data_IF_275986051608
#
_entry.id   IF_275986051608
#
_cell.length_a   1.000
_cell.length_b   1.000
_cell.length_c   1.000
_cell.angle_alpha   90.00
_cell.angle_beta   90.00
_cell.angle_gamma   90.00
#
_symmetry.space_group_name_H-M   'P 1'
#
loop_
_entity.id
_entity.type
_entity.pdbx_description
1 polymer ?
#
# COMPACT_ATOMS: atom_id res chain seq x y z
N UNK A 1 -24.47 42.14 -16.76
CA UNK A 1 -23.33 42.87 -17.01
C UNK A 1 -22.39 42.49 -17.39
N UNK A 2 -21.57 42.39 -18.47
CA UNK A 2 -20.29 41.69 -19.10
C UNK A 2 -19.32 42.24 -18.80
N UNK A 3 -18.70 41.66 -18.51
CA UNK A 3 -16.81 42.29 -18.74
C UNK A 3 -16.07 41.35 -19.07
N UNK A 4 -15.36 41.61 -20.24
CA UNK A 4 -14.26 41.30 -21.29
C UNK A 4 -13.47 41.75 -20.53
N UNK A 5 -12.01 40.01 -20.84
CA UNK A 5 -11.09 40.73 -20.17
C UNK A 5 -10.08 40.26 -21.50
N UNK A 6 -9.12 41.15 -21.77
CA UNK A 6 -8.25 41.73 -23.10
C UNK A 6 -6.94 40.75 -22.94
N UNK A 7 -6.95 40.04 -24.00
CA UNK A 7 -5.40 39.12 -24.53
C UNK A 7 -4.14 40.21 -24.17
N UNK A 8 -3.01 39.98 -23.86
CA UNK A 8 -1.92 40.41 -24.12
C UNK A 8 -0.65 39.63 -24.50
N UNK A 9 -0.18 39.49 -25.63
CA UNK A 9 0.53 39.21 -26.79
C UNK A 9 1.69 39.25 -26.00
N UNK A 10 2.84 38.67 -25.92
CA UNK A 10 4.51 39.08 -25.49
C UNK A 10 5.23 37.91 -26.60
N UNK A 11 5.58 38.82 -27.60
CA UNK A 11 6.76 37.94 -28.50
C UNK A 11 7.49 38.09 -27.74
N UNK A 12 8.35 37.36 -28.46
CA UNK A 12 9.99 37.26 -27.62
C UNK A 12 10.79 36.29 -28.85
N UNK A 13 12.06 36.92 -29.16
CA UNK A 13 12.40 36.96 -30.35
C UNK A 13 13.56 35.65 -30.61
N UNK A 14 13.53 35.39 -31.40
CA UNK A 14 14.57 33.67 -31.65
C UNK A 14 15.57 34.64 -32.05
N UNK A 15 16.95 34.25 -31.54
CA UNK A 15 18.39 34.09 -32.20
C UNK A 15 18.85 32.93 -32.12
N UNK A 16 18.99 32.98 -33.88
CA UNK A 16 19.80 31.63 -34.43
C UNK A 16 21.22 31.23 -34.52
N UNK A 17 22.21 30.66 -33.82
CA UNK A 17 23.05 30.19 -33.79
C UNK A 17 23.24 28.89 -34.66
N UNK A 18 23.73 29.39 -35.73
CA UNK A 18 24.21 28.01 -36.87
C UNK A 18 26.02 27.41 -36.14
N UNK A 19 25.69 26.36 -36.27
CA UNK A 19 26.72 25.64 -35.77
C UNK A 19 27.18 24.20 -37.07
N UNK A 20 27.86 24.45 -37.64
CA UNK A 20 28.55 23.28 -38.99
C UNK A 20 29.03 22.63 -38.48
N UNK A 21 28.91 20.99 -38.65
CA UNK A 21 28.83 19.88 -38.50
C UNK A 21 29.81 19.02 -39.60
N UNK A 22 31.19 19.07 -39.13
CA UNK A 22 31.87 18.20 -40.40
C UNK A 22 31.36 16.83 -39.76
N UNK A 23 31.20 16.15 -40.91
CA UNK A 23 31.17 14.65 -41.30
C UNK A 23 32.86 13.72 -41.04
N UNK A 24 33.15 13.05 -39.89
CA UNK A 24 34.05 12.01 -40.38
C UNK A 24 33.27 10.63 -40.09
N UNK A 25 33.05 9.86 -41.24
CA UNK A 25 32.39 8.31 -41.15
C UNK A 25 33.59 7.56 -40.68
N UNK A 26 32.83 6.65 -39.75
CA UNK A 26 33.40 5.32 -39.38
C UNK A 26 32.59 3.93 -39.67
N UNK A 27 33.02 2.86 -40.16
CA UNK A 27 32.42 2.11 -40.60
C UNK A 27 31.62 1.15 -39.84
N UNK A 28 30.09 0.67 -39.84
CA UNK A 28 28.90 -0.41 -39.18
C UNK A 28 29.76 -1.27 -38.88
N UNK A 29 29.70 -1.86 -37.33
CA UNK A 29 29.83 -3.03 -36.99
C UNK A 29 28.25 -3.48 -36.02
N UNK A 30 27.30 -4.50 -36.53
CA UNK A 30 25.88 -4.79 -36.12
C UNK A 30 26.65 -5.76 -34.90
N UNK A 31 27.03 -4.77 -33.74
CA UNK A 31 26.29 -5.76 -32.48
C UNK A 31 25.31 -5.75 -31.35
N UNK A 32 24.33 -6.55 -31.78
CA UNK A 32 23.51 -6.64 -30.35
C UNK A 32 24.42 -6.52 -29.26
N UNK A 33 24.14 -5.63 -28.32
CA UNK A 33 24.74 -5.43 -26.99
C UNK A 33 23.24 -5.77 -26.16
N UNK A 34 23.14 -6.76 -25.71
CA UNK A 34 22.33 -7.26 -24.74
C UNK A 34 22.54 -6.09 -23.42
N UNK A 35 21.85 -5.37 -22.99
CA UNK A 35 21.77 -4.33 -21.92
C UNK A 35 22.95 -5.04 -20.81
N UNK A 36 24.06 -5.45 -20.29
CA UNK A 36 24.84 -5.50 -19.41
C UNK A 36 24.14 -4.65 -18.43
N UNK A 37 22.98 -4.49 -17.60
CA UNK A 37 21.86 -4.08 -15.96
C UNK A 37 23.38 -3.92 -15.12
N UNK A 38 24.10 -3.22 -14.88
CA UNK A 38 25.10 -3.19 -13.76
C UNK A 38 24.78 -4.01 -12.72
N UNK A 39 25.75 -4.77 -12.18
CA UNK A 39 25.43 -5.55 -10.97
C UNK A 39 25.03 -4.81 -9.41
N UNK A 40 23.77 -5.72 -9.48
CA UNK A 40 23.31 -4.76 -7.96
C UNK A 40 23.88 -4.73 -6.98
N UNK A 41 24.21 -3.60 -6.39
CA UNK A 41 25.47 -3.47 -5.11
C UNK A 41 24.78 -4.50 -4.29
N UNK A 42 26.06 -4.93 -3.28
CA UNK A 42 26.31 -6.33 -2.37
C UNK A 42 25.19 -5.47 -1.25
N UNK A 43 24.51 -6.03 -0.36
CA UNK A 43 23.67 -5.90 0.50
C UNK A 43 24.22 -4.61 0.96
N UNK A 44 23.62 -3.90 1.97
CA UNK A 44 24.36 -3.21 2.49
C UNK A 44 24.93 -3.67 3.88
N UNK A 45 25.71 -3.40 4.47
CA UNK A 45 26.82 -4.16 5.51
C UNK A 45 26.61 -4.45 6.90
N UNK A 46 27.11 -5.34 7.01
CA UNK A 46 26.90 -5.97 8.74
C UNK A 46 26.41 -4.88 10.07
N UNK A 47 26.29 -3.76 9.39
CA UNK A 47 25.63 -2.74 10.60
C UNK A 47 24.66 -2.37 11.08
N UNK A 48 23.47 -3.42 10.07
CA UNK A 48 22.24 -3.79 10.66
C UNK A 48 22.00 -4.04 11.90
N UNK A 49 21.06 -4.22 13.04
CA UNK A 49 21.64 -3.69 14.12
C UNK A 49 20.28 -5.78 13.95
N UNK A 50 21.36 -6.79 14.87
CA UNK A 50 20.98 -8.17 14.74
C UNK A 50 18.89 -8.12 15.07
N UNK A 51 18.46 -8.50 14.11
CA UNK A 51 16.72 -8.49 15.05
C UNK A 51 16.79 -10.02 15.40
N UNK A 52 16.14 -9.96 16.85
CA UNK A 52 16.10 -11.01 17.57
C UNK A 52 15.08 -12.10 16.29
N UNK A 53 15.64 -12.65 16.17
CA UNK A 53 15.08 -14.55 15.59
C UNK A 53 13.72 -14.37 16.60
N UNK A 54 12.62 -14.68 15.98
CA UNK A 54 11.61 -14.98 16.71
C UNK A 54 11.46 -16.45 16.84
N UNK A 55 11.64 -16.75 18.34
CA UNK A 55 12.14 -17.79 19.27
C UNK A 55 11.23 -19.53 18.17
N UNK A 56 10.03 -19.29 17.67
CA UNK A 56 9.71 -20.04 17.40
C UNK A 56 9.89 -20.36 15.98
N UNK A 57 9.87 -21.86 15.89
CA UNK A 57 10.40 -22.23 14.35
C UNK A 57 9.41 -21.30 13.55
N UNK A 58 9.89 -20.80 12.39
CA UNK A 58 8.64 -20.10 10.92
C UNK A 58 7.73 -21.46 10.60
N UNK A 59 6.54 -21.52 10.14
CA UNK A 59 5.18 -21.77 10.42
C UNK A 59 4.72 -21.25 8.75
N UNK A 60 5.31 -21.90 7.89
CA UNK A 60 4.76 -21.60 6.09
C UNK A 60 4.05 -23.33 5.68
N UNK A 61 3.87 -23.45 6.53
CA UNK A 61 2.69 -24.42 5.58
C UNK A 61 1.12 -24.47 4.99
N UNK A 62 0.96 -23.56 5.80
CA UNK A 62 -0.73 -23.28 5.59
C UNK A 62 -0.54 -22.81 3.90
N UNK A 63 -1.74 -22.94 3.52
CA UNK A 63 -1.96 -21.93 2.08
C UNK A 63 -2.29 -20.52 2.61
N UNK A 64 -1.96 -19.62 1.60
CA UNK A 64 -2.67 -18.30 1.73
C UNK A 64 -4.28 -18.11 2.06
N UNK A 65 -5.19 -18.90 1.92
CA UNK A 65 -6.54 -18.71 2.30
C UNK A 65 -6.80 -19.12 3.77
N UNK A 66 -5.99 -20.80 4.52
CA UNK A 66 -5.71 -20.83 5.68
C UNK A 66 -5.29 -19.69 6.65
N UNK A 67 -4.01 -19.32 5.94
CA UNK A 67 -3.38 -18.37 6.68
C UNK A 67 -4.13 -16.96 6.94
N UNK A 68 -4.85 -16.13 5.74
CA UNK A 68 -5.75 -15.19 6.21
C UNK A 68 -6.93 -15.27 6.61
N UNK A 69 -7.62 -16.41 7.06
CA UNK A 69 -8.80 -16.64 8.18
C UNK A 69 -8.09 -16.23 9.26
N UNK A 70 -6.37 -16.69 9.98
CA UNK A 70 -6.22 -16.36 11.05
C UNK A 70 -5.67 -14.77 11.31
N UNK A 71 -5.95 -13.98 10.41
CA UNK A 71 -5.61 -12.48 10.65
C UNK A 71 -6.49 -11.48 11.59
N UNK A 72 -7.78 -12.58 11.30
CA UNK A 72 -8.84 -11.42 12.31
C UNK A 72 -9.21 -9.80 11.65
N UNK A 73 -8.69 -9.39 12.89
CA UNK A 73 -9.48 -7.93 12.75
C UNK A 73 -8.02 -6.61 12.62
N UNK A 74 -8.10 -5.94 11.91
CA UNK A 74 -6.65 -5.55 11.68
C UNK A 74 -6.73 -3.84 11.43
N UNK A 75 -6.03 -3.02 11.94
CA UNK A 75 -5.90 -1.63 12.21
C UNK A 75 -4.27 -1.40 11.09
N UNK A 76 -4.61 -0.31 10.62
CA UNK A 76 -3.34 0.71 9.59
C UNK A 76 -2.87 1.65 10.79
N UNK A 77 -1.57 1.60 10.57
CA UNK A 77 -0.55 2.56 11.23
C UNK A 77 -0.43 3.75 10.13
N UNK A 78 -1.44 4.41 9.91
CA UNK A 78 -1.60 5.71 9.00
C UNK A 78 -0.98 7.16 9.80
N UNK A 79 -1.07 7.67 8.55
CA UNK A 79 -0.09 9.12 8.88
C UNK A 79 0.81 9.21 9.69
N UNK A 80 1.64 8.25 9.81
CA UNK A 80 3.00 7.56 10.37
C UNK A 80 4.17 7.36 9.40
N UNK A 81 4.90 6.19 9.48
CA UNK A 81 6.12 5.86 8.61
C UNK A 81 5.54 6.09 7.16
N UNK A 82 4.25 6.75 6.44
CA UNK A 82 4.05 6.46 5.48
C UNK A 82 3.99 8.24 5.30
N UNK A 83 4.23 8.80 5.95
CA UNK A 83 4.14 10.60 5.99
C UNK A 83 5.44 10.92 5.28
N UNK A 84 5.22 11.48 4.59
CA UNK A 84 6.76 12.55 3.99
C UNK A 84 6.25 13.98 3.66
N UNK A 85 7.31 14.51 3.58
CA UNK A 85 7.79 15.69 3.26
C UNK A 85 8.71 16.23 2.85
N UNK A 86 8.52 17.02 1.23
CA UNK A 86 9.98 17.48 0.64
C UNK A 86 10.89 17.66 1.14
N UNK A 87 12.01 17.21 1.11
CA UNK A 87 13.34 18.09 1.54
C UNK A 87 13.74 17.19 2.78
N UNK A 88 12.73 16.72 3.57
CA UNK A 88 13.01 15.86 4.89
C UNK A 88 13.52 14.38 4.64
N UNK A 89 14.72 14.25 5.01
CA UNK A 89 15.13 12.80 4.96
C UNK A 89 15.53 12.12 6.01
N UNK A 90 15.33 12.35 7.28
CA UNK A 90 15.39 11.79 9.03
C UNK A 90 14.39 11.52 9.36
N UNK A 91 14.46 11.12 10.75
CA UNK A 91 13.19 10.83 11.10
C UNK A 91 11.82 11.23 11.43
N UNK A 92 12.28 13.03 11.36
CA UNK A 92 11.28 13.90 11.83
C UNK A 92 9.97 13.34 10.92
N UNK A 93 10.25 12.40 9.51
CA UNK A 93 9.08 12.89 8.61
C UNK A 93 8.13 11.24 9.43
N UNK A 94 8.05 10.80 10.91
CA UNK A 94 7.52 9.71 11.11
C UNK A 94 6.31 10.81 11.79
N UNK A 95 6.54 12.17 12.54
CA UNK A 95 5.75 12.80 12.85
C UNK A 95 4.87 14.41 12.11
N UNK A 96 5.30 14.18 10.73
CA UNK A 96 4.77 14.91 10.08
C UNK A 96 3.71 15.33 9.39
N UNK A 97 3.35 14.34 9.83
CA UNK A 97 1.39 14.60 9.57
C UNK A 97 0.63 14.57 10.90
N UNK A 98 1.05 14.97 12.09
CA UNK A 98 0.53 14.78 13.31
C UNK A 98 -0.07 13.76 14.17
N UNK A 99 0.48 12.44 13.82
CA UNK A 99 0.77 11.87 14.53
C UNK A 99 2.19 11.04 15.68
N UNK A 100 1.69 11.35 16.82
CA UNK A 100 2.75 10.83 17.66
C UNK A 100 4.59 9.75 17.20
N UNK A 101 5.10 10.01 17.56
CA UNK A 101 5.74 8.34 17.64
C UNK A 101 5.31 7.74 18.28
N UNK A 102 6.12 6.38 16.98
CA UNK A 102 5.57 5.31 17.38
C UNK A 102 5.75 3.98 18.61
N UNK A 103 5.32 3.76 19.76
CA UNK A 103 5.68 3.03 20.70
C UNK A 103 5.41 1.66 20.75
N UNK A 104 6.04 0.78 21.41
CA UNK A 104 5.16 -0.80 21.85
C UNK A 104 4.23 -0.68 22.67
N UNK A 105 3.98 0.36 23.70
CA UNK A 105 2.96 0.42 24.16
C UNK A 105 1.65 1.02 23.40
N UNK A 106 1.46 1.32 22.04
CA UNK A 106 0.70 1.06 20.98
C UNK A 106 0.40 -0.07 20.70
N UNK A 107 1.13 -0.77 20.41
CA UNK A 107 0.89 -2.17 20.08
C UNK A 107 0.37 -2.97 20.66
N UNK A 108 0.69 -2.49 21.90
CA UNK A 108 0.50 -3.50 22.98
C UNK A 108 -1.10 -3.33 23.26
N UNK A 109 -1.43 -1.90 23.47
CA UNK A 109 -2.72 -1.52 23.47
C UNK A 109 -3.66 -1.84 22.59
N UNK A 110 -3.11 -2.24 20.75
CA UNK A 110 -4.12 -2.60 20.23
C UNK A 110 -4.16 -3.83 20.43
N UNK A 111 -3.29 -4.92 20.73
CA UNK A 111 -3.89 -6.06 21.19
C UNK A 111 -4.75 -6.58 21.86
N UNK A 112 -4.22 -5.64 23.37
CA UNK A 112 -5.18 -5.53 24.58
C UNK A 112 -6.60 -5.58 24.25
N UNK A 113 -6.87 -4.53 22.69
CA UNK A 113 -8.26 -4.23 22.42
C UNK A 113 -8.82 -5.46 21.11
N UNK A 114 -8.21 -6.35 21.57
CA UNK A 114 -8.44 -7.40 20.11
C UNK A 114 -8.04 -7.37 18.65
N UNK A 115 -7.43 -6.56 18.47
CA UNK A 115 -6.95 -6.34 17.25
C UNK A 115 -5.83 -7.56 16.96
N UNK A 116 -5.88 -7.95 15.69
CA UNK A 116 -4.60 -9.32 15.76
C UNK A 116 -3.93 -9.01 14.20
N UNK A 117 -3.86 -7.57 13.83
CA UNK A 117 -3.21 -7.98 12.29
C UNK A 117 -2.90 -5.91 12.30
N UNK A 118 -1.96 -5.77 12.44
CA UNK A 118 -1.46 -4.02 12.19
C UNK A 118 -0.58 -4.24 10.27
N UNK A 119 -1.08 -2.87 10.29
CA UNK A 119 -0.82 -2.75 8.35
C UNK A 119 0.28 -1.39 9.24
N UNK A 120 1.13 -1.60 8.30
CA UNK A 120 2.55 -0.76 8.56
C UNK A 120 2.76 0.29 7.30
N UNK A 121 1.81 1.52 6.87
CA UNK A 121 1.90 1.80 5.53
C UNK A 121 3.88 2.57 5.43
N UNK A 122 4.55 2.29 4.45
CA UNK A 122 6.20 3.21 4.72
C UNK A 122 6.08 3.59 3.73
N UNK A 123 6.62 4.69 2.87
CA UNK A 123 7.10 5.84 2.28
C UNK A 123 8.72 5.80 2.17
N UNK A 124 9.62 5.18 1.42
CA UNK A 124 11.05 5.23 1.46
C UNK A 124 11.46 6.13 0.51
N UNK A 125 10.82 7.02 -0.71
CA UNK A 125 11.32 7.61 -1.66
C UNK A 125 12.73 8.91 -1.22
N UNK A 126 11.77 9.78 0.26
CA UNK A 126 12.47 10.55 1.21
C UNK A 126 13.88 9.38 2.05
N UNK A 127 14.02 8.45 1.90
CA UNK A 127 15.10 8.17 2.48
C UNK A 127 15.56 6.89 1.89
N UNK A 128 15.79 7.34 0.26
CA UNK A 128 17.00 6.92 -0.25
C UNK A 128 17.78 8.00 -0.52
N UNK A 129 18.89 7.04 -1.12
CA UNK A 129 20.06 7.97 -2.19
C UNK A 129 19.97 7.90 -4.03
N UNK A 130 20.72 8.44 -4.16
CA UNK A 130 20.44 8.42 -5.59
C UNK A 130 20.86 6.95 -6.62
N UNK A 131 20.97 6.15 -5.74
CA UNK A 131 21.16 4.33 -5.99
C UNK A 131 19.90 3.42 -5.68
N UNK A 132 18.85 4.23 -5.05
CA UNK A 132 17.98 3.63 -4.07
C UNK A 132 18.45 2.82 -3.02
N UNK A 133 19.53 3.36 -2.70
CA UNK A 133 19.80 3.03 -1.26
C UNK A 133 19.31 3.42 -0.01
N UNK A 134 18.17 2.58 0.86
CA UNK A 134 17.80 2.70 1.96
C UNK A 134 18.52 3.41 2.90
N UNK A 135 18.25 4.37 3.50
CA UNK A 135 18.89 4.78 4.56
C UNK A 135 18.67 3.63 6.27
N UNK A 136 20.23 4.13 6.66
CA UNK A 136 19.91 3.06 7.73
C UNK A 136 19.35 3.30 8.83
N UNK A 137 19.02 4.44 9.36
CA UNK A 137 18.31 5.13 10.35
C UNK A 137 16.63 4.84 10.60
N UNK A 138 16.21 5.11 8.91
CA UNK A 138 14.87 4.86 8.68
C UNK A 138 14.85 3.50 8.38
N UNK A 139 15.44 2.45 7.93
CA UNK A 139 15.28 0.98 8.02
C UNK A 139 15.44 0.43 9.18
N UNK A 140 16.65 1.05 9.97
CA UNK A 140 16.25 0.87 11.72
C UNK A 140 15.18 0.75 12.34
N UNK A 141 14.49 2.12 11.86
CA UNK A 141 12.88 2.73 12.50
C UNK A 141 12.01 1.42 12.34
N UNK A 142 11.83 1.17 11.06
CA UNK A 142 11.25 0.52 10.06
C UNK A 142 10.84 -1.17 10.71
N UNK A 143 12.24 -1.84 10.89
CA UNK A 143 12.62 -2.98 12.08
C UNK A 143 11.59 -2.85 13.65
N UNK A 144 12.39 -1.60 13.74
CA UNK A 144 12.08 -1.32 15.44
C UNK A 144 10.43 -1.43 15.14
N UNK A 145 9.67 -0.82 14.49
CA UNK A 145 8.33 -0.67 14.58
C UNK A 145 7.35 -1.47 14.49
N UNK A 146 7.99 -2.54 13.30
CA UNK A 146 7.98 -4.10 12.80
C UNK A 146 7.50 -4.77 14.17
N UNK A 147 8.98 -4.99 14.74
CA UNK A 147 9.18 -5.46 16.31
C UNK A 147 8.29 -5.41 16.96
N UNK A 148 7.52 -3.90 17.05
CA UNK A 148 6.88 -3.51 18.36
C UNK A 148 5.93 -4.63 18.34
N UNK A 149 5.27 -4.43 16.91
CA UNK A 149 3.95 -5.22 16.74
C UNK A 149 3.99 -6.45 16.93
N UNK A 150 5.01 -7.23 16.34
CA UNK A 150 5.52 -8.65 16.23
C UNK A 150 5.69 -8.66 17.64
N UNK A 151 6.48 -8.53 18.70
CA UNK A 151 6.76 -8.69 20.02
C UNK A 151 5.25 -8.93 21.19
N UNK A 152 4.28 -8.63 20.55
CA UNK A 152 2.91 -8.30 20.85
C UNK A 152 1.72 -9.36 20.42
N UNK A 153 3.03 -10.40 19.84
CA UNK A 153 1.77 -11.09 18.86
C UNK A 153 0.80 -11.07 18.12
N UNK A 154 1.19 -9.64 17.24
CA UNK A 154 0.37 -9.39 15.91
C UNK A 154 0.78 -9.84 14.49
N UNK A 155 -0.07 -10.17 13.92
CA UNK A 155 0.27 -10.12 12.32
C UNK A 155 0.68 -8.90 11.66
N UNK A 156 1.82 -8.47 11.07
CA UNK A 156 2.12 -7.28 10.71
C UNK A 156 2.20 -7.69 9.12
N UNK A 157 1.88 -6.28 8.05
CA UNK A 157 1.86 -6.09 6.69
C UNK A 157 2.54 -4.58 6.87
N UNK A 158 3.94 -4.72 5.78
CA UNK A 158 4.33 -3.78 5.23
C UNK A 158 4.36 -3.68 4.00
N UNK A 159 4.89 -2.17 3.31
CA UNK A 159 4.72 -2.39 1.90
C UNK A 159 5.67 -1.00 1.45
N UNK A 160 5.70 -0.25 -0.07
CA UNK A 160 5.57 0.45 -0.59
C UNK A 160 4.37 1.35 -0.79
N UNK A 161 4.55 2.65 0.21
CA UNK A 161 3.36 3.21 -0.19
C UNK A 161 2.93 4.38 -1.15
N UNK A 162 3.65 5.70 -0.61
CA UNK A 162 3.43 6.82 -1.40
C UNK A 162 4.80 7.26 -2.33
N UNK A 163 5.38 5.94 -2.80
CA UNK A 163 6.47 6.20 -3.85
C UNK A 163 6.35 6.50 -4.99
N UNK A 164 4.65 6.46 -5.15
CA UNK A 164 4.10 6.39 -6.52
C UNK A 164 4.22 7.82 -7.50
N UNK A 165 5.34 8.30 -7.67
CA UNK A 165 6.46 9.58 -8.42
C UNK A 165 7.01 8.97 -9.44
N UNK A 166 7.10 9.83 -10.82
CA UNK A 166 7.80 9.49 -11.68
C UNK A 166 9.45 9.74 -11.58
N UNK A 167 9.68 9.99 -10.51
CA UNK A 167 11.35 9.64 -9.96
C UNK A 167 11.69 8.88 -9.08
N UNK A 168 10.77 7.73 -9.05
CA UNK A 168 10.36 6.85 -8.01
C UNK A 168 10.22 5.33 -8.74
N UNK A 169 8.94 5.18 -8.71
CA UNK A 169 7.60 4.21 -9.77
C UNK A 169 6.36 5.19 -10.05
N UNK A 170 6.29 4.95 -11.45
CA UNK A 170 5.47 5.68 -12.01
C UNK A 170 4.43 4.95 -13.11
N UNK A 171 3.42 4.05 -12.86
CA UNK A 171 3.20 2.98 -13.65
C UNK A 171 2.60 3.48 -14.96
N UNK A 172 3.91 3.76 -16.13
CA UNK A 172 3.44 4.08 -17.49
C UNK A 172 5.02 3.54 -18.32
N UNK A 173 4.85 2.90 -19.36
CA UNK A 173 6.00 2.64 -20.04
C UNK A 173 7.41 3.34 -20.40
N UNK A 174 6.97 5.08 -20.18
CA UNK A 174 7.76 5.63 -19.94
C UNK A 174 8.99 5.80 -18.99
N UNK A 175 8.15 5.36 -17.95
CA UNK A 175 9.13 5.41 -16.73
C UNK A 175 9.12 4.23 -16.34
N UNK A 176 8.85 2.89 -16.87
CA UNK A 176 8.80 1.10 -16.50
C UNK A 176 9.91 0.87 -15.83
N UNK A 177 11.20 1.32 -16.73
CA UNK A 177 12.72 0.81 -16.60
C UNK A 177 12.99 1.31 -15.09
N UNK A 178 12.43 2.77 -14.44
CA UNK A 178 12.81 3.32 -13.20
C UNK A 178 12.42 2.77 -11.89
N UNK A 179 10.80 2.72 -12.48
CA UNK A 179 10.15 1.59 -11.79
C UNK A 179 10.29 0.71 -11.27
N UNK A 180 10.64 0.12 -12.42
CA UNK A 180 11.29 -1.48 -11.84
C UNK A 180 12.83 -1.46 -11.06
N UNK A 181 13.62 -0.72 -11.67
CA UNK A 181 14.92 -0.15 -11.05
C UNK A 181 14.28 -0.11 -9.28
N UNK A 182 13.52 0.60 -8.96
CA UNK A 182 13.32 1.10 -7.52
C UNK A 182 12.50 0.40 -6.59
N UNK A 183 11.49 -0.07 -6.98
CA UNK A 183 10.45 -1.60 -6.59
C UNK A 183 11.66 -2.49 -6.42
N UNK A 184 12.25 -3.23 -7.09
CA UNK A 184 13.37 -4.33 -7.23
C UNK A 184 14.36 -3.67 -5.92
N UNK A 185 14.72 -2.80 -5.75
CA UNK A 185 16.14 -2.42 -5.22
C UNK A 185 15.03 -2.53 -3.24
N UNK A 186 14.33 -2.18 -3.29
CA UNK A 186 13.65 -1.51 -1.90
C UNK A 186 13.13 -3.14 -1.50
N UNK A 187 12.42 -3.70 -2.24
CA UNK A 187 12.37 -4.97 -1.96
C UNK A 187 13.51 -6.31 -1.33
N UNK A 188 14.55 -5.68 -2.95
CA UNK A 188 15.39 -6.66 -2.12
C UNK A 188 16.17 -6.11 -0.85
N UNK A 189 16.31 -4.75 -0.60
CA UNK A 189 16.84 -4.44 0.60
C UNK A 189 16.14 -5.25 2.01
N UNK A 190 15.09 -4.59 2.06
CA UNK A 190 13.75 -4.86 3.01
C UNK A 190 14.02 -6.28 3.13
N UNK A 191 13.83 -7.50 1.85
CA UNK A 191 13.40 -8.72 2.38
C UNK A 191 14.98 -9.49 2.69
N UNK A 192 16.07 -8.85 2.52
CA UNK A 192 17.20 -9.06 3.51
C UNK A 192 17.44 -9.14 4.51
N UNK A 193 16.81 -8.12 5.01
CA UNK A 193 16.87 -7.51 6.78
C UNK A 193 15.69 -8.80 7.05
N UNK A 194 14.62 -8.77 6.66
CA UNK A 194 13.58 -9.08 7.45
C UNK A 194 13.97 -11.16 6.67
N UNK A 195 15.05 -11.24 6.52
CA UNK A 195 14.76 -12.73 5.62
C UNK A 195 14.59 -14.15 6.96
N UNK A 196 14.84 -13.54 7.55
CA UNK A 196 14.75 -14.45 9.16
C UNK A 196 13.33 -14.84 9.99
N UNK A 197 12.72 -13.90 9.84
CA UNK A 197 11.34 -13.51 10.24
C UNK A 197 10.30 -14.58 9.55
N UNK A 198 9.28 -15.08 10.81
CA UNK A 198 8.55 -15.79 10.55
C UNK A 198 7.13 -15.51 9.80
N UNK A 199 6.14 -16.12 9.49
CA UNK A 199 4.93 -16.05 8.85
C UNK A 199 4.43 -14.69 9.08
N UNK A 200 4.49 -14.46 10.28
CA UNK A 200 3.48 -13.37 11.06
C UNK A 200 3.74 -11.68 9.84
N UNK A 201 5.11 -11.69 9.31
CA UNK A 201 5.07 -10.80 8.71
C UNK A 201 5.10 -10.81 7.10
N UNK A 202 4.11 -10.43 6.52
CA UNK A 202 3.30 -9.98 5.19
C UNK A 202 4.13 -9.09 4.44
N UNK A 203 4.50 -8.97 3.03
CA UNK A 203 5.07 -8.11 2.17
C UNK A 203 3.78 -7.51 1.22
N UNK A 204 3.15 -6.65 1.49
CA UNK A 204 2.54 -6.17 -0.01
C UNK A 204 3.11 -5.35 -0.70
N UNK A 205 3.28 -5.30 -2.13
CA UNK A 205 4.26 -4.95 -3.44
C UNK A 205 4.11 -3.11 -3.52
N UNK A 206 2.70 -3.04 -3.73
CA UNK A 206 2.73 -1.68 -3.59
C UNK A 206 1.65 -1.32 -3.17
N UNK A 207 1.41 0.03 -2.60
CA UNK A 207 -0.09 0.52 -2.14
C UNK A 207 -1.31 0.88 -3.09
N UNK A 208 -1.20 1.81 -3.56
CA UNK A 208 -2.05 1.92 -4.78
C UNK A 208 -1.34 2.62 -5.73
N UNK A 209 -0.55 1.74 -6.83
CA UNK A 209 -0.37 2.03 -7.81
C UNK A 209 -1.25 2.45 -9.03
N UNK A 210 -0.63 4.04 -9.25
CA UNK A 210 -2.06 4.69 -10.32
C UNK A 210 -1.70 5.67 -11.09
N UNK A 211 -1.84 6.27 -12.09
CA UNK A 211 -1.15 7.53 -12.90
C UNK A 211 -1.48 8.42 -11.87
N UNK A 212 -0.78 9.08 -10.69
CA UNK A 212 -0.81 10.59 -10.09
C UNK A 212 -0.93 11.71 -11.60
N UNK A 213 -1.99 12.42 -11.02
CA UNK A 213 -2.09 13.92 -11.95
C UNK A 213 -2.91 13.58 -13.41
N UNK A 214 -3.52 11.85 -13.95
CA UNK A 214 -4.14 11.40 -14.55
C UNK A 214 -5.67 12.20 -14.27
N UNK A 215 -6.48 12.74 -15.12
CA UNK A 215 -8.28 13.11 -14.78
C UNK A 215 -8.92 11.97 -14.25
N UNK A 216 -8.63 10.62 -14.82
CA UNK A 216 -9.53 9.52 -13.97
C UNK A 216 -8.47 8.79 -13.38
N UNK A 217 -7.29 9.47 -12.22
CA UNK A 217 -6.56 8.56 -11.48
C UNK A 217 -6.96 7.57 -10.29
N UNK A 218 -7.96 7.76 -10.13
CA UNK A 218 -8.42 7.00 -8.59
C UNK A 218 -9.79 6.22 -9.50
N UNK A 219 -9.65 6.20 -10.87
CA UNK A 219 -10.77 5.08 -11.24
C UNK A 219 -10.40 4.14 -11.75
N UNK A 220 -10.51 2.99 -12.29
CA UNK A 220 -10.80 1.84 -13.21
C UNK A 220 -11.46 1.94 -14.50
N UNK A 221 -11.38 1.62 -15.85
CA UNK A 221 -12.11 1.69 -16.59
C UNK A 221 -10.90 0.85 -17.67
N UNK A 222 -11.95 -0.34 -18.34
CA UNK A 222 -11.19 -1.36 -19.34
C UNK A 222 -11.04 -0.67 -20.26
N UNK A 223 -12.19 0.48 -20.83
CA UNK A 223 -11.82 0.86 -22.09
C UNK A 223 -10.31 1.85 -21.98
N UNK A 224 -10.05 2.47 -21.15
CA UNK A 224 -9.12 3.76 -20.73
C UNK A 224 -7.84 2.82 -20.86
N UNK A 225 -7.15 3.50 -22.77
CA UNK A 225 -5.97 2.71 -22.50
C UNK A 225 -4.83 2.80 -21.81
N UNK A 226 -4.81 4.20 -21.37
CA UNK A 226 -3.87 4.20 -20.19
C UNK A 226 -3.99 3.67 -18.82
N UNK A 227 -4.95 3.47 -18.55
CA UNK A 227 -5.19 2.47 -17.28
C UNK A 227 -4.74 1.03 -17.84
N UNK A 228 -4.81 0.19 -18.74
CA UNK A 228 -4.50 -0.64 -19.31
C UNK A 228 -3.30 -0.95 -19.38
N UNK A 229 -2.83 0.05 -19.74
CA UNK A 229 -0.93 -0.18 -20.12
C UNK A 229 -0.33 0.07 -18.68
N UNK A 230 -1.47 0.90 -17.25
CA UNK A 230 -0.32 1.25 -16.50
C UNK A 230 -0.85 -0.35 -15.45
N UNK A 231 -1.92 -0.96 -16.01
CA UNK A 231 -1.86 -2.43 -15.31
C UNK A 231 -0.74 -3.35 -16.03
N UNK A 232 -0.57 -3.14 -17.20
CA UNK A 232 0.53 -4.42 -17.68
C UNK A 232 2.03 -3.85 -16.95
N UNK A 233 2.27 -2.09 -16.94
CA UNK A 233 3.53 -2.24 -15.95
C UNK A 233 3.62 -2.46 -14.79
N UNK A 234 1.76 -2.53 -13.96
CA UNK A 234 2.21 -3.04 -12.47
C UNK A 234 2.23 -4.33 -12.28
N UNK A 235 1.94 -5.07 -13.59
CA UNK A 235 2.14 -6.64 -13.29
C UNK A 235 3.25 -7.35 -13.76
N UNK A 236 4.09 -6.25 -14.27
CA UNK A 236 6.04 -6.33 -14.17
C UNK A 236 6.63 -5.90 -13.29
N UNK A 237 6.09 -4.96 -12.19
CA UNK A 237 6.63 -4.12 -10.96
C UNK A 237 6.75 -5.10 -10.13
N UNK A 238 5.18 -5.88 -9.61
CA UNK A 238 5.04 -7.43 -9.38
C UNK A 238 5.72 -8.46 -9.18
N UNK A 239 5.49 -8.66 -10.62
CA UNK A 239 6.79 -9.94 -11.00
C UNK A 239 8.28 -9.71 -10.24
N UNK A 240 9.00 -8.58 -10.44
CA UNK A 240 9.86 -7.75 -10.40
C UNK A 240 10.28 -8.31 -9.31
N UNK A 241 9.23 -7.48 -8.28
CA UNK A 241 9.25 -7.78 -6.47
C UNK A 241 9.53 -8.69 -6.23
N UNK A 242 8.33 -9.83 -6.55
CA UNK A 242 8.39 -11.21 -5.97
C UNK A 242 10.30 -11.66 -6.34
N UNK A 243 10.15 -12.12 -7.61
CA UNK A 243 11.89 -12.56 -7.85
C UNK A 243 12.68 -12.08 -7.09
N UNK A 244 12.59 -10.52 -6.76
CA UNK A 244 13.71 -9.98 -5.72
C UNK A 244 13.54 -10.45 -4.22
N UNK A 245 12.06 -10.46 -3.65
CA UNK A 245 11.82 -11.13 -2.97
C UNK A 245 12.33 -12.84 -2.41
N UNK A 246 12.12 -13.64 -3.38
CA UNK A 246 12.17 -15.00 -3.61
C UNK A 246 13.39 -15.16 -3.38
N UNK A 247 14.38 -14.26 -4.17
CA UNK A 247 16.00 -14.81 -4.19
C UNK A 247 16.58 -14.76 -3.45
N UNK A 248 16.23 -13.75 -2.19
CA UNK A 248 16.99 -13.33 -0.92
C UNK A 248 17.20 -14.74 -0.19
N UNK A 249 16.04 -16.03 -0.34
CA UNK A 249 15.84 -17.28 0.45
C UNK A 249 15.92 -17.21 1.79
N UNK A 250 15.76 -18.14 2.61
CA UNK A 250 15.47 -17.81 4.32
C UNK A 250 14.22 -18.07 4.07
N UNK A 251 13.08 -17.55 5.03
CA UNK A 251 11.65 -17.04 5.00
C UNK A 251 11.23 -17.21 3.80
N UNK A 252 11.99 -15.87 2.93
CA UNK A 252 11.25 -15.37 2.22
C UNK A 252 11.13 -16.16 0.98
N UNK A 253 11.43 -17.62 0.95
CA UNK A 253 11.01 -18.81 -0.24
C UNK A 253 9.87 -18.81 -0.16
N UNK A 254 9.24 -18.57 1.14
CA UNK A 254 7.99 -19.14 1.51
C UNK A 254 6.93 -17.78 1.81
N UNK A 255 7.26 -16.89 1.67
CA UNK A 255 6.67 -15.60 2.78
C UNK A 255 5.42 -15.35 2.14
N UNK A 256 4.51 -14.89 2.69
CA UNK A 256 2.92 -14.62 2.27
C UNK A 256 3.51 -13.11 1.41
N UNK A 257 2.65 -12.87 0.42
CA UNK A 257 2.94 -11.69 -0.33
C UNK A 257 1.90 -11.42 -0.88
N UNK A 258 1.78 -9.60 -0.95
CA UNK A 258 -0.01 -9.19 -1.16
C UNK A 258 1.01 -8.65 -2.45
N UNK A 259 -0.14 -8.83 -3.57
CA UNK A 259 -0.36 -8.18 -5.09
C UNK A 259 -1.84 -7.03 -4.68
N UNK A 260 -1.44 -6.16 -5.85
CA UNK A 260 -2.13 -5.13 -5.49
C UNK A 260 -2.68 -4.49 -6.72
N UNK A 261 -4.06 -4.44 -7.34
CA UNK A 261 -4.47 -4.00 -8.69
C UNK A 261 -4.21 -2.47 -9.03
N UNK A 262 -4.44 -1.67 -10.06
CA UNK A 262 -4.45 -0.42 -10.07
C UNK A 262 -5.24 0.34 -9.04
N UNK A 263 -4.63 1.47 -8.56
CA UNK A 263 -5.25 2.19 -7.18
C UNK A 263 -6.10 1.11 -6.05
N UNK A 264 -5.24 0.05 -6.10
CA UNK A 264 -6.04 -1.32 -5.14
C UNK A 264 -7.31 -1.50 -5.29
N UNK A 265 -8.02 -1.31 -6.83
CA UNK A 265 -9.69 -1.17 -7.09
C UNK A 265 -10.41 -2.77 -6.79
N UNK A 266 -11.02 -2.95 -6.11
CA UNK A 266 -11.86 -4.30 -6.11
C UNK A 266 -12.28 -4.32 -7.69
N UNK A 267 -12.76 -3.53 -8.67
CA UNK A 267 -12.92 -3.20 -10.55
C UNK A 267 -11.68 -3.20 -11.25
N UNK A 268 -10.85 -2.87 -10.88
CA UNK A 268 -9.65 -3.55 -11.46
C UNK A 268 -8.88 -4.57 -11.27
N UNK A 269 -9.31 -5.19 -10.01
CA UNK A 269 -8.39 -6.40 -9.94
C UNK A 269 -9.73 -7.33 -10.78
N UNK A 270 -10.80 -7.24 -10.65
CA UNK A 270 -11.82 -7.78 -11.17
C UNK A 270 -11.51 -7.71 -13.31
N UNK A 271 -10.92 -7.01 -13.66
CA UNK A 271 -10.50 -6.74 -14.47
C UNK A 271 -9.54 -8.14 -15.49
N UNK A 272 -9.75 -8.28 -16.99
CA UNK A 272 -9.05 -9.34 -17.78
C UNK A 272 -7.49 -8.76 -17.72
N UNK A 273 -7.26 -7.79 -17.35
CA UNK A 273 -5.82 -6.77 -17.06
C UNK A 273 -5.24 -6.84 -16.16
N UNK A 274 -5.72 -7.13 -15.15
CA UNK A 274 -5.46 -7.63 -13.89
C UNK A 274 -4.17 -8.92 -13.93
N UNK A 275 -2.67 -9.08 -13.88
CA UNK A 275 -1.96 -9.94 -13.74
C UNK A 275 -1.48 -10.02 -12.35
N UNK A 276 -1.80 -11.51 -12.32
CA UNK A 276 -1.52 -12.27 -11.56
C UNK A 276 0.23 -12.73 -11.61
N UNK A 277 0.99 -12.29 -10.41
CA UNK A 277 2.32 -12.44 -10.82
C UNK A 277 2.80 -14.67 -10.92
N UNK A 278 3.81 -14.83 -11.55
CA UNK A 278 4.21 -16.57 -11.47
C UNK A 278 5.30 -16.35 -10.04
N UNK A 279 4.76 -17.33 -9.31
CA UNK A 279 5.16 -17.77 -8.01
C UNK A 279 6.32 -18.88 -8.13
N UNK A 280 7.37 -18.89 -6.95
CA UNK A 280 8.42 -20.64 -7.23
C UNK A 280 7.36 -20.83 -5.99
N UNK A 281 7.27 -20.04 -5.06
CA UNK A 281 6.04 -20.88 -3.57
C UNK A 281 4.64 -21.01 -4.24
N UNK A 282 4.04 -22.35 -3.50
CA UNK A 282 3.13 -22.51 -3.80
C UNK A 282 2.09 -22.27 -2.83
N UNK A 283 0.68 -21.16 -3.49
CA UNK A 283 -0.56 -20.55 -2.65
C UNK A 283 0.28 -19.91 -1.31
N UNK A 284 1.24 -18.62 -1.85
CA UNK A 284 1.44 -18.07 -0.98
C UNK A 284 0.79 -16.43 -1.37
N UNK A 285 0.80 -16.26 -2.68
CA UNK A 285 0.03 -15.25 -2.86
C UNK A 285 -1.39 -14.87 -1.88
N UNK A 286 -1.68 -13.28 -1.63
CA UNK A 286 -2.63 -12.87 -1.05
C UNK A 286 -3.55 -11.48 -2.01
N UNK A 287 -4.42 -11.56 -2.62
CA UNK A 287 -5.06 -10.15 -3.12
C UNK A 287 -5.32 -8.86 -2.20
N UNK A 288 -4.60 -8.20 -2.46
CA UNK A 288 -4.66 -6.67 -1.48
C UNK A 288 -5.66 -5.75 -2.35
N UNK A 289 -6.95 -5.23 -1.82
CA UNK A 289 -7.87 -3.99 -2.22
C UNK A 289 -8.16 -3.40 -1.32
N UNK A 290 -8.32 -1.54 -1.79
CA UNK A 290 -9.29 -0.85 -0.93
C UNK A 290 -10.44 -0.14 -1.46
N UNK A 291 -11.33 -0.47 -0.51
CA UNK A 291 -12.82 -0.07 -0.69
C UNK A 291 -13.09 0.57 0.21
N UNK A 292 -13.80 1.86 0.16
CA UNK A 292 -14.20 2.70 0.81
C UNK A 292 -15.27 2.55 -0.12
N UNK A 293 -16.28 1.73 0.52
CA UNK A 293 -17.89 1.57 -0.18
C UNK A 293 -18.90 1.73 0.59
N UNK A 294 -20.01 2.25 0.58
CA UNK A 294 -19.81 3.45 -0.80
C UNK A 294 -19.07 4.81 -0.56
N UNK A 295 -18.63 5.04 -1.86
CA UNK A 295 -18.49 6.23 -1.54
C UNK A 295 -19.01 7.42 -1.03
N UNK A 296 -19.54 7.18 -1.57
CA UNK A 296 -21.24 8.89 -1.01
C UNK A 296 -21.03 8.42 0.72
N UNK A 297 -21.10 7.17 1.26
CA UNK A 297 -20.79 7.34 2.62
C UNK A 297 -19.42 7.00 3.48
N UNK A 298 -18.43 6.27 3.07
CA UNK A 298 -17.48 5.88 3.49
C UNK A 298 -16.81 7.22 3.08
N UNK A 299 -16.50 7.85 2.37
CA UNK A 299 -15.26 8.91 1.84
C UNK A 299 -15.85 10.55 1.79
N UNK A 300 -17.15 10.71 0.46
CA UNK A 300 -17.26 12.08 0.44
C UNK A 300 -17.76 12.68 1.58
N UNK A 301 -17.07 13.92 1.11
CA UNK A 301 -17.64 14.99 2.05
C UNK A 301 -18.20 16.06 1.20
N UNK A 302 -19.50 17.00 1.57
CA UNK A 302 -20.33 16.15 2.76
C UNK A 302 -20.95 14.95 2.81
N UNK A 303 -21.19 14.72 1.38
CA UNK A 303 -21.40 12.81 0.96
C UNK A 303 -23.56 12.28 1.91
N UNK A 304 -23.26 11.13 1.95
CA UNK A 304 -24.12 11.16 3.06
C UNK A 304 -24.16 10.42 4.73
N UNK A 305 -24.97 10.49 5.49
CA UNK A 305 -24.86 10.20 7.11
C UNK A 305 -25.53 8.64 7.44
N UNK A 306 -26.29 8.60 6.21
CA UNK A 306 -27.26 7.44 6.35
C UNK A 306 -26.84 5.92 5.56
N UNK A 307 -26.86 4.92 6.04
CA UNK A 307 -26.52 3.79 5.77
C UNK A 307 -27.52 3.07 5.03
N UNK A 308 -28.36 3.07 4.21
CA UNK A 308 -29.56 2.49 3.31
C UNK A 308 -29.09 0.85 2.96
N UNK A 309 -30.46 0.14 2.63
CA UNK A 309 -30.26 -1.07 2.17
C UNK A 309 -29.37 -1.13 0.47
N UNK A 310 -29.44 0.18 0.01
CA UNK A 310 -28.79 0.22 -1.40
C UNK A 310 -27.19 0.20 -1.42
N UNK A 311 -26.81 0.89 -0.25
CA UNK A 311 -25.48 0.89 0.41
C UNK A 311 -24.90 -0.55 0.56
N UNK A 312 -25.65 -1.03 1.29
CA UNK A 312 -25.31 -2.43 1.71
C UNK A 312 -25.55 -3.35 0.58
N UNK A 313 -26.27 -3.30 -0.40
CA UNK A 313 -26.15 -3.64 -1.91
C UNK A 313 -24.72 -3.52 -2.36
N UNK A 314 -23.98 -2.48 -2.35
CA UNK A 314 -23.14 -2.37 -3.04
C UNK A 314 -22.07 -2.82 -2.78
N UNK A 315 -21.62 -2.68 -1.19
CA UNK A 315 -20.55 -3.90 -0.76
C UNK A 315 -21.13 -5.40 -0.77
N UNK A 316 -21.93 -5.91 -1.10
CA UNK A 316 -22.43 -7.51 -1.28
C UNK A 316 -22.03 -7.30 -2.57
N UNK A 317 -22.04 -6.58 -3.36
CA UNK A 317 -21.31 -6.49 -4.79
C UNK A 317 -20.20 -6.82 -5.15
N UNK A 318 -19.17 -5.76 -4.62
CA UNK A 318 -17.89 -5.99 -4.66
C UNK A 318 -17.22 -7.02 -4.00
N UNK A 319 -17.80 -7.33 -2.81
CA UNK A 319 -17.11 -8.55 -2.27
C UNK A 319 -17.53 -9.71 -2.75
N UNK A 320 -18.99 -10.28 -2.90
CA UNK A 320 -19.22 -11.53 -3.82
C UNK A 320 -18.61 -11.08 -5.22
N UNK A 321 -18.01 -10.31 -5.80
CA UNK A 321 -17.70 -10.47 -6.95
C UNK A 321 -15.97 -10.99 -6.52
N UNK A 322 -15.40 -10.40 -5.70
CA UNK A 322 -13.91 -11.13 -5.58
C UNK A 322 -13.96 -12.40 -4.66
N UNK A 323 -14.96 -12.28 -4.30
CA UNK A 323 -15.39 -14.13 -3.71
C UNK A 323 -15.21 -15.08 -4.73
N UNK A 324 -15.84 -15.20 -5.96
CA UNK A 324 -16.43 -15.94 -6.68
C UNK A 324 -14.90 -16.44 -7.91
N UNK A 325 -14.66 -14.54 -7.86
CA UNK A 325 -13.26 -14.65 -8.84
C UNK A 325 -11.80 -15.47 -8.26
N UNK A 326 -11.78 -15.10 -6.87
CA UNK A 326 -10.52 -15.08 -5.96
C UNK A 326 -10.26 -15.84 -5.03
N UNK A 327 -11.01 -16.06 -4.37
CA UNK A 327 -11.78 -17.00 -3.43
C UNK A 327 -11.90 -18.00 -3.56
N UNK A 328 -12.88 -18.31 -4.46
CA UNK A 328 -13.45 -19.42 -4.91
C UNK A 328 -12.61 -20.36 -6.42
N UNK A 329 -12.74 -19.24 -7.39
CA UNK A 329 -11.92 -19.35 -8.59
C UNK A 329 -10.37 -19.83 -8.51
N UNK A 330 -9.82 -19.32 -7.73
CA UNK A 330 -8.41 -19.04 -7.88
C UNK A 330 -7.82 -19.67 -6.42
N UNK A 331 -8.38 -19.60 -5.61
CA UNK A 331 -7.87 -20.15 -4.59
C UNK A 331 -7.23 -18.69 -3.75
N UNK A 332 -7.00 -17.31 -4.05
CA UNK A 332 -5.79 -16.43 -3.93
C UNK A 332 -6.97 -15.78 -2.58
N UNK A 333 -6.43 -15.50 -1.34
CA UNK A 333 -7.68 -15.14 -0.14
C UNK A 333 -7.90 -13.65 -1.04
N UNK A 334 -8.09 -12.72 0.17
CA UNK A 334 -8.32 -11.34 -0.47
C UNK A 334 -8.55 -10.66 1.22
N UNK A 335 -7.73 -9.75 0.92
CA UNK A 335 -7.42 -8.60 2.36
C UNK A 335 -7.71 -7.30 2.06
N UNK A 336 -8.56 -7.11 2.42
CA UNK A 336 -9.22 -5.31 1.98
C UNK A 336 -7.92 -4.34 3.49
N UNK A 337 -7.22 -4.25 2.72
CA UNK A 337 -5.82 -3.31 2.88
C UNK A 337 -6.39 -1.98 3.86
N UNK A 338 -7.47 -1.48 2.94
CA UNK A 338 -7.74 -0.28 3.94
C UNK A 338 -9.25 -0.33 3.67
N UNK A 339 -9.84 0.11 4.76
CA UNK A 339 -11.36 0.91 4.62
C UNK A 339 -11.84 1.45 6.03
N UNK A 340 -13.12 2.11 5.73
CA UNK A 340 -13.39 2.98 6.88
C UNK A 340 -14.68 3.72 6.68
N UNK A 341 -15.37 4.57 7.77
CA UNK A 341 -16.51 5.50 7.27
C UNK A 341 -15.76 6.52 7.90
N UNK A 342 -15.91 7.91 7.08
CA UNK A 342 -15.58 9.61 7.80
C UNK A 342 -16.21 9.56 8.70
N UNK A 343 -16.03 10.45 9.95
CA UNK A 343 -16.58 10.71 11.08
C UNK A 343 -17.86 12.17 10.23
N UNK A 344 -19.33 11.74 10.70
CA UNK A 344 -20.17 12.79 9.92
C UNK A 344 -21.36 12.91 11.28
N UNK A 345 -20.72 12.75 12.46
CA UNK A 345 -21.51 12.82 13.59
C UNK A 345 -22.70 12.21 13.14
N UNK A 346 -22.51 10.50 12.74
CA UNK A 346 -23.24 9.54 12.72
C UNK A 346 -23.39 8.39 13.23
N UNK A 347 -22.65 7.90 14.37
CA UNK A 347 -22.07 6.97 15.12
C UNK A 347 -22.95 5.59 15.06
N UNK A 348 -23.85 5.81 15.02
CA UNK A 348 -25.29 4.62 14.73
C UNK A 348 -25.32 4.20 13.53
N UNK A 349 -25.05 4.96 12.13
CA UNK A 349 -24.38 4.45 11.00
C UNK A 349 -23.84 4.27 10.42
N UNK A 350 -22.46 4.13 11.00
CA UNK A 350 -20.98 4.15 10.97
C UNK A 350 -21.01 2.84 11.89
N UNK A 351 -21.89 2.23 12.64
CA UNK A 351 -21.89 0.81 13.40
C UNK A 351 -22.65 -0.13 12.67
N UNK A 352 -23.48 0.40 12.03
CA UNK A 352 -24.12 -0.80 11.11
C UNK A 352 -23.79 -0.64 10.22
N UNK A 353 -22.90 0.33 9.50
CA UNK A 353 -22.07 -0.21 8.00
C UNK A 353 -21.03 -0.81 8.57
N UNK A 354 -20.03 -0.82 9.42
CA UNK A 354 -19.10 -1.47 10.15
C UNK A 354 -19.02 -2.90 10.44
N UNK A 355 -20.48 -3.39 11.13
CA UNK A 355 -20.98 -4.53 11.12
C UNK A 355 -21.17 -4.85 9.85
N UNK A 356 -22.13 -4.37 9.11
CA UNK A 356 -22.55 -5.06 7.61
C UNK A 356 -21.08 -5.50 7.34
N UNK A 357 -20.00 -4.15 7.13
CA UNK A 357 -19.02 -4.65 5.97
C UNK A 357 -18.04 -5.83 6.33
N UNK A 358 -17.73 -5.55 7.88
CA UNK A 358 -17.06 -7.32 8.19
C UNK A 358 -17.69 -8.01 8.42
N UNK A 359 -18.47 -7.93 8.60
CA UNK A 359 -19.71 -9.77 8.88
C UNK A 359 -19.91 -9.94 7.37
N UNK A 360 -19.63 -9.04 6.11
CA UNK A 360 -19.65 -9.84 5.03
C UNK A 360 -18.39 -10.15 4.32
N UNK A 361 -17.54 -9.56 5.03
CA UNK A 361 -15.70 -10.03 4.56
C UNK A 361 -15.76 -10.77 5.50
N UNK A 362 -16.03 -11.19 6.42
CA UNK A 362 -15.97 -12.24 7.01
C UNK A 362 -16.07 -13.72 6.88
N UNK A 363 -17.64 -13.32 5.90
CA UNK A 363 -18.55 -14.55 5.57
C UNK A 363 -17.69 -15.16 4.75
N UNK A 364 -16.78 -14.03 3.61
CA UNK A 364 -15.92 -15.22 2.57
C UNK A 364 -14.43 -15.11 2.91
N UNK A 365 -14.68 -15.44 4.38
CA UNK A 365 -12.96 -15.51 5.00
C UNK A 365 -11.80 -14.42 4.08
N UNK A 366 -12.44 -12.91 4.39
CA UNK A 366 -11.58 -12.06 3.68
C UNK A 366 -11.51 -11.20 4.94
N UNK A 367 -10.34 -10.82 5.01
CA UNK A 367 -9.93 -10.18 6.44
C UNK A 367 -9.56 -8.62 6.28
N UNK A 368 -10.60 -7.39 6.91
CA UNK A 368 -10.07 -6.20 7.03
C UNK A 368 -9.27 -5.31 7.85
N UNK A 369 -8.63 -4.48 7.14
CA UNK A 369 -7.59 -3.31 7.94
C UNK A 369 -8.21 -2.15 7.78
N UNK A 370 -8.63 -2.02 9.42
CA UNK A 370 -9.29 -0.56 9.22
C UNK A 370 -7.89 0.70 9.16
N UNK A 371 -8.24 1.45 8.06
CA UNK A 371 -7.73 2.77 7.99
C UNK A 371 -7.37 3.69 8.97
N UNK A 372 -6.87 4.45 9.65
CA UNK A 372 -6.87 4.82 10.85
C UNK A 372 -5.40 5.94 10.90
N UNK A 373 -6.34 7.40 10.38
CA UNK A 373 -4.66 8.15 10.17
C UNK A 373 -4.91 9.00 11.53
N UNK A 374 -5.87 9.10 12.60
CA UNK A 374 -5.35 9.43 13.97
C UNK A 374 -6.48 11.03 13.79
N UNK A 375 -7.26 11.09 12.98
CA UNK A 375 -7.71 12.12 12.45
C UNK A 375 -9.16 12.24 13.33
N UNK A 376 -9.72 12.17 14.28
CA UNK A 376 -11.00 12.09 14.74
C UNK A 376 -12.02 12.71 15.28
N UNK A 377 -11.75 14.82 14.77
CA UNK A 377 -12.30 15.96 14.87
C UNK A 377 -11.92 16.51 13.57
N UNK A 378 -12.66 17.47 13.43
CA UNK A 378 -12.87 18.70 12.91
C UNK A 378 -12.01 19.69 13.16
N UNK A 379 -10.43 19.68 12.39
CA UNK A 379 -9.80 20.93 13.19
C UNK A 379 -10.61 22.36 12.67
N UNK A 380 -10.10 23.17 13.49
CA UNK A 380 -10.90 24.81 13.49
C UNK A 380 -10.57 25.34 12.69
N UNK A 381 -11.46 25.07 11.98
CA UNK A 381 -11.92 26.09 10.57
C UNK A 381 -11.25 24.82 8.93
N UNK A 382 -10.94 23.97 9.33
CA UNK A 382 -11.44 22.89 8.75
C UNK A 382 -12.15 21.83 7.69
N UNK A 383 -12.16 21.05 6.89
CA UNK A 383 -13.40 20.39 6.29
C UNK A 383 -13.56 18.73 7.17
N UNK A 384 -14.45 18.32 7.20
CA UNK A 384 -14.79 16.84 7.48
C UNK A 384 -13.89 15.77 6.94
N UNK A 385 -13.27 16.19 6.10
CA UNK A 385 -12.43 15.56 5.27
C UNK A 385 -11.53 14.06 5.55
N UNK A 386 -11.80 12.93 5.98
CA UNK A 386 -10.66 12.16 5.98
C UNK A 386 -10.69 12.04 7.36
N UNK A 387 -11.71 12.24 8.33
CA UNK A 387 -12.10 11.94 9.56
C UNK A 387 -11.91 10.32 10.23
N UNK A 388 -10.59 9.57 9.79
CA UNK A 388 -10.83 8.33 10.37
C UNK A 388 -9.71 7.88 11.18
N UNK A 389 -9.81 9.00 12.52
CA UNK A 389 -9.04 8.49 13.68
C UNK A 389 -10.18 8.01 14.42
N UNK A 390 -9.72 6.80 15.32
CA UNK A 390 -10.86 5.43 15.77
C UNK A 390 -9.79 5.38 17.01
N UNK A 391 -8.35 4.90 17.54
CA UNK A 391 -7.75 4.61 18.16
C UNK A 391 -6.20 6.32 18.59
N UNK A 392 -6.60 6.53 19.66
CA UNK A 392 -5.95 7.23 20.56
C UNK A 392 -4.80 6.62 21.06
N UNK A 393 -3.57 7.03 20.38
CA UNK A 393 -2.43 6.55 20.53
C UNK A 393 -1.34 6.84 21.00
N UNK A 394 -2.03 7.97 21.93
CA UNK A 394 -1.23 8.16 22.94
C UNK A 394 -2.00 7.93 24.55
N UNK A 395 -3.32 7.65 24.41
CA UNK A 395 -3.85 6.63 25.54
C UNK A 395 -4.01 5.29 25.46
N UNK A 396 -3.88 4.57 24.49
CA UNK A 396 -4.23 3.88 24.41
C UNK A 396 -5.55 2.89 24.14
N UNK A 397 -6.74 4.48 23.86
CA UNK A 397 -7.96 4.13 24.01
C UNK A 397 -8.18 4.15 22.45
N UNK A 398 -9.83 3.41 22.63
CA UNK A 398 -10.59 3.68 21.28
C UNK A 398 -11.51 5.09 21.50
N UNK A 399 -11.70 6.02 20.30
CA UNK A 399 -12.63 7.14 20.63
C UNK A 399 -13.68 6.64 20.27
N UNK A 400 -14.43 5.27 19.32
CA UNK A 400 -15.74 4.52 18.98
C UNK A 400 -15.48 3.38 19.26
N UNK A 401 -15.42 2.96 20.98
CA UNK A 401 -15.29 1.99 21.01
C UNK A 401 -16.89 0.67 20.48
N UNK A 402 -17.64 1.36 20.30
CA UNK A 402 -19.26 0.74 19.38
C UNK A 402 -18.78 0.14 17.88
N UNK A 403 -17.81 0.95 17.50
CA UNK A 403 -16.89 0.68 15.98
C UNK A 403 -16.25 -0.60 16.33
N UNK A 404 -15.24 -0.52 17.41
CA UNK A 404 -14.70 -1.66 17.39
C UNK A 404 -15.48 -3.05 17.66
N UNK A 405 -16.54 -2.89 19.01
CA UNK A 405 -17.06 -3.98 18.96
C UNK A 405 -17.60 -4.98 17.60
N UNK A 406 -18.41 -4.05 17.13
CA UNK A 406 -19.13 -4.33 15.43
C UNK A 406 -17.80 -5.08 14.80
N UNK A 407 -16.72 -4.27 14.60
CA UNK A 407 -15.42 -4.89 13.84
C UNK A 407 -14.79 -6.43 14.39
N UNK A 408 -15.00 -6.50 16.02
CA UNK A 408 -14.53 -7.51 16.23
C UNK A 408 -15.48 -8.91 16.68
N UNK A 409 -16.81 -8.41 16.39
CA UNK A 409 -17.99 -9.10 16.41
C UNK A 409 -17.87 -10.39 15.41
N UNK A 410 -17.18 -9.60 14.13
CA UNK A 410 -17.25 -10.28 12.99
C UNK A 410 -16.09 -11.39 12.70
N UNK A 411 -15.16 -11.55 13.45
CA UNK A 411 -13.79 -12.50 13.24
C UNK A 411 -14.17 -12.59 14.70
N UNK A 412 -14.64 -13.50 15.50
CA UNK A 412 -14.70 -14.13 16.84
C UNK A 412 -16.07 -15.32 16.30
#
# INVERSE_FOLDING_TARGET
MKQTFTTLNRLVWILGLAFVLVFAGCSTSSGSSAGDSAPMPDPAPESYREVPVNPEPADFNLSAINFVEKLGAGWNLGNTLDAHVDGITDLSTETSWGQPVTTQAMMAGLKASGITTVRIPITWHNHVDGAFTVDEAWMNRVIEVVNYALDEDLYVIINIHHDNEKDFYFPDELHADRSMEFVTRIWKQVALMFRNYDEKLIFEFLNEPRLVGYTNEWEWSDDDPNHREAAEVIGELTQSALNAIRATGGNNADRYVMITPYVASPWAANSSHFVIPTDTATDKLILSVHAYTPYVFAMQDPGVSTFTSDHRGEIDQFMGMLNTKFVEGRRIPVIIGEYGATNKNNLDQRVAWFSHYCGKAASYGMTTILWDNGNHEVPSGGSFNELYGFYNREEQTWYFPEILAAILAAYN
#
